data_IF_049624220904
#
_entry.id   IF_049624220904
#
_cell.length_a   1.000
_cell.length_b   1.000
_cell.length_c   1.000
_cell.angle_alpha   90.00
_cell.angle_beta   90.00
_cell.angle_gamma   90.00
#
_symmetry.space_group_name_H-M   'P 1'
#
loop_
_entity.id
_entity.type
_entity.pdbx_description
1 polymer ?
#
# COMPACT_ATOMS: atom_id res chain seq x y z
N UNK A 1 15.40 -27.68 -3.39
CA UNK A 1 13.78 -27.92 -2.87
C UNK A 1 13.32 -26.74 -1.88
N UNK A 2 13.90 -26.76 -0.80
CA UNK A 2 13.55 -25.67 0.52
C UNK A 2 13.74 -24.06 -0.41
N UNK A 3 14.61 -23.95 -0.61
CA UNK A 3 14.81 -22.68 -1.03
C UNK A 3 13.21 -21.95 -1.92
N UNK A 4 13.20 -22.45 -3.17
CA UNK A 4 11.85 -22.27 -3.98
C UNK A 4 10.67 -22.42 -3.22
N UNK A 5 10.31 -23.13 -2.25
CA UNK A 5 8.59 -22.77 -1.15
C UNK A 5 8.65 -21.72 -0.35
N UNK A 6 10.37 -21.66 0.11
CA UNK A 6 10.33 -20.19 1.31
C UNK A 6 10.46 -19.19 0.24
N UNK A 7 10.96 -18.80 -0.64
CA UNK A 7 10.84 -17.95 -1.78
C UNK A 7 9.74 -17.90 -2.33
N UNK A 8 8.84 -18.73 -2.18
CA UNK A 8 7.38 -18.51 -2.53
C UNK A 8 6.50 -17.71 -1.40
N UNK A 9 7.02 -18.44 -0.38
CA UNK A 9 6.08 -17.43 0.82
C UNK A 9 6.55 -16.02 1.11
N UNK A 10 7.95 -15.66 0.33
CA UNK A 10 8.62 -14.40 0.88
C UNK A 10 7.86 -13.49 0.03
N UNK A 11 7.97 -13.90 -1.61
CA UNK A 11 7.44 -12.66 -2.16
C UNK A 11 6.35 -13.43 -3.72
N UNK A 12 5.67 -13.94 -3.47
CA UNK A 12 4.61 -14.42 -4.46
C UNK A 12 3.63 -13.68 -4.25
N UNK A 13 3.10 -13.01 -5.35
CA UNK A 13 1.75 -12.13 -5.01
C UNK A 13 0.28 -13.17 -4.58
N UNK A 14 0.35 -14.36 -5.00
CA UNK A 14 -0.60 -15.08 -4.19
C UNK A 14 -1.51 -14.76 -5.68
N UNK A 15 -3.19 -15.20 -4.94
CA UNK A 15 -4.28 -14.74 -5.50
C UNK A 15 -4.71 -13.71 -4.91
N UNK A 16 -5.12 -12.64 -5.99
CA UNK A 16 -5.53 -11.46 -5.65
C UNK A 16 -6.73 -11.21 -6.02
N UNK A 17 -8.03 -11.86 -6.10
CA UNK A 17 -9.07 -11.81 -7.04
C UNK A 17 -9.71 -10.24 -6.57
N UNK A 18 -10.23 -8.77 -7.44
CA UNK A 18 -10.90 -8.28 -7.43
C UNK A 18 -12.64 -9.07 -7.09
N UNK A 19 -13.12 -9.13 -5.52
CA UNK A 19 -13.69 -9.85 -5.09
C UNK A 19 -15.75 -9.11 -4.20
N UNK A 20 -15.50 -7.69 -4.25
CA UNK A 20 -16.47 -6.44 -4.32
C UNK A 20 -16.30 -5.21 -5.40
N UNK A 21 -17.20 -4.75 -5.72
CA UNK A 21 -17.09 -3.65 -6.25
C UNK A 21 -17.97 -2.26 -6.05
N UNK A 22 -16.92 -1.18 -5.89
CA UNK A 22 -18.43 -0.05 -5.46
C UNK A 22 -19.44 0.31 -5.86
N UNK A 23 -20.09 -0.13 -6.34
CA UNK A 23 -22.15 -0.38 -6.43
C UNK A 23 -22.37 -1.05 -5.68
N UNK A 24 -21.69 -2.15 -5.23
CA UNK A 24 -22.35 -2.63 -3.59
C UNK A 24 -22.31 -2.04 -2.70
N UNK A 25 -21.57 -0.68 -2.63
CA UNK A 25 -21.10 0.18 -1.51
C UNK A 25 -21.80 1.00 -1.91
N UNK A 26 -22.95 1.40 -2.96
CA UNK A 26 -23.89 2.47 -3.68
C UNK A 26 -22.94 3.69 -4.37
N UNK A 27 -21.71 3.41 -4.42
CA UNK A 27 -20.34 4.23 -4.83
C UNK A 27 -20.57 4.52 -6.32
N UNK A 28 -20.63 5.64 -7.26
CA UNK A 28 -20.55 5.43 -8.72
C UNK A 28 -19.18 5.24 -8.78
N UNK A 29 -18.45 4.89 -9.96
CA UNK A 29 -17.57 4.47 -10.57
C UNK A 29 -17.04 4.29 -11.86
N UNK A 30 -15.94 4.64 -12.18
CA UNK A 30 -15.61 4.43 -13.73
C UNK A 30 -14.13 3.31 -13.56
N UNK A 31 -14.51 2.13 -14.58
CA UNK A 31 -13.24 1.55 -14.78
C UNK A 31 -11.85 2.18 -15.26
N UNK A 32 -10.70 2.25 -14.59
CA UNK A 32 -9.74 3.18 -15.35
C UNK A 32 -8.44 2.21 -15.36
N UNK A 33 -7.74 2.79 -16.79
CA UNK A 33 -6.39 1.71 -16.97
C UNK A 33 -5.29 3.28 -16.78
N UNK A 34 -4.19 2.86 -16.78
CA UNK A 34 -3.08 3.96 -16.46
C UNK A 34 -2.11 3.52 -16.65
N UNK A 35 -0.81 3.98 -16.93
CA UNK A 35 0.46 3.21 -16.80
C UNK A 35 1.45 3.81 -15.59
N UNK A 36 2.04 2.77 -15.44
CA UNK A 36 3.32 2.96 -14.09
C UNK A 36 4.43 3.57 -14.79
N UNK A 37 5.02 4.55 -14.43
CA UNK A 37 6.64 5.33 -14.58
C UNK A 37 7.43 4.28 -16.11
N UNK A 38 7.21 2.84 -15.98
CA UNK A 38 8.01 2.17 -16.58
C UNK A 38 7.14 1.69 -18.01
N UNK A 39 5.90 2.02 -17.97
CA UNK A 39 4.93 1.65 -18.84
C UNK A 39 3.86 -0.03 -18.76
N UNK A 40 4.16 -0.49 -17.45
CA UNK A 40 3.04 -1.23 -17.08
C UNK A 40 1.63 -1.02 -16.84
N UNK A 41 0.71 -1.58 -17.53
CA UNK A 41 -0.54 -1.04 -17.43
C UNK A 41 -1.40 -1.60 -16.52
N UNK A 42 -1.51 -0.87 -15.47
CA UNK A 42 -2.22 -0.77 -14.33
C UNK A 42 -3.61 -0.73 -13.94
N UNK A 43 -4.68 -1.25 -13.23
CA UNK A 43 -5.92 -1.43 -13.52
C UNK A 43 -6.71 -0.91 -12.52
N UNK A 44 -7.80 -0.08 -12.46
CA UNK A 44 -8.09 0.66 -11.10
C UNK A 44 -9.70 0.95 -10.99
N UNK A 45 -10.42 1.60 -9.81
CA UNK A 45 -11.34 2.51 -9.96
C UNK A 45 -11.25 3.55 -9.39
N UNK A 46 -12.04 4.33 -10.60
CA UNK A 46 -12.24 5.91 -9.94
C UNK A 46 -13.71 6.18 -9.29
N UNK A 47 -13.73 6.01 -8.34
CA UNK A 47 -15.05 6.16 -7.43
C UNK A 47 -14.88 8.02 -6.88
N UNK A 48 -16.18 8.62 -8.04
CA UNK A 48 -16.78 9.41 -8.38
C UNK A 48 -17.16 10.33 -6.65
N UNK A 49 -16.55 11.14 -6.45
CA UNK A 49 -16.72 12.56 -5.47
C UNK A 49 -16.47 13.68 -6.09
N UNK A 50 -16.14 14.45 -5.27
CA UNK A 50 -15.92 15.76 -5.70
C UNK A 50 -14.55 16.04 -6.67
N UNK A 51 -14.38 17.03 -7.61
CA UNK A 51 -12.85 17.14 -8.56
C UNK A 51 -12.02 18.28 -7.98
N UNK A 52 -12.27 18.20 -7.00
CA UNK A 52 -11.15 19.21 -6.19
C UNK A 52 -9.95 18.64 -4.99
N UNK A 53 -10.64 17.37 -4.93
CA UNK A 53 -9.79 16.52 -3.52
C UNK A 53 -9.69 15.17 -3.81
N UNK A 54 -8.77 14.48 -4.06
CA UNK A 54 -8.61 13.15 -4.59
C UNK A 54 -8.01 12.50 -3.69
N UNK A 55 -8.09 11.32 -2.90
CA UNK A 55 -7.19 10.05 -2.69
C UNK A 55 -6.70 9.03 -3.61
N UNK A 56 -5.67 9.25 -3.42
CA UNK A 56 -5.16 7.78 -4.25
C UNK A 56 -4.44 6.91 -3.47
N UNK A 57 -5.12 5.76 -3.12
CA UNK A 57 -5.22 4.49 -1.91
C UNK A 57 -4.00 3.47 -3.13
N UNK A 58 -3.10 3.18 -2.22
CA UNK A 58 -2.25 1.77 -2.59
C UNK A 58 -2.11 0.99 -1.07
N UNK A 59 -2.46 -0.23 -1.79
CA UNK A 59 -2.86 -1.39 -0.87
C UNK A 59 -1.74 -2.29 -0.54
N UNK A 60 -1.56 -3.40 0.36
CA UNK A 60 -0.69 -3.86 0.82
C UNK A 60 -0.70 -5.14 -0.34
N UNK A 61 0.91 -5.71 -0.02
CA UNK A 61 1.15 -6.73 -0.74
C UNK A 61 0.12 -7.79 -0.54
N UNK A 62 0.71 -9.22 -0.79
CA UNK A 62 0.63 -10.54 -0.20
C UNK A 62 -0.73 -10.91 -0.75
N UNK A 63 -1.60 -11.30 -2.08
CA UNK A 63 -2.67 -11.80 -1.75
C UNK A 63 -3.97 -10.69 -1.97
N UNK A 64 -3.55 -9.67 -1.58
CA UNK A 64 -4.49 -7.93 -2.02
C UNK A 64 -4.80 -7.54 -3.33
N UNK A 65 -5.99 -7.27 -3.18
CA UNK A 65 -5.66 -6.12 -4.63
C UNK A 65 -6.70 -4.94 -4.42
N UNK A 66 -7.39 -3.95 -5.20
CA UNK A 66 -7.35 -2.96 -5.00
C UNK A 66 -8.54 -2.61 -3.65
N UNK A 67 -9.66 -3.67 -3.81
CA UNK A 67 -10.65 -3.77 -2.76
C UNK A 67 -10.27 -4.43 -1.19
N UNK A 68 -9.48 -4.97 -1.51
CA UNK A 68 -8.34 -5.91 -0.05
C UNK A 68 -8.09 -7.15 -0.07
N UNK A 69 -8.50 -7.84 0.47
CA UNK A 69 -8.37 -9.38 1.20
C UNK A 69 -9.27 -10.38 1.71
N UNK A 70 -10.02 -11.38 0.74
CA UNK A 70 -10.75 -12.24 1.12
C UNK A 70 -10.47 -13.79 1.25
N UNK A 71 -11.00 -14.27 2.13
CA UNK A 71 -10.37 -15.78 2.45
C UNK A 71 -11.18 -16.80 1.56
N UNK A 72 -12.59 -16.27 1.17
CA UNK A 72 -13.02 -17.02 -0.05
C UNK A 72 -11.92 -17.57 -1.14
N UNK A 73 -12.36 -18.99 -1.43
CA UNK A 73 -11.64 -19.48 -2.77
C UNK A 73 -10.29 -20.12 -2.40
N UNK A 74 -9.55 -19.92 -1.07
CA UNK A 74 -8.33 -20.35 -0.68
C UNK A 74 -8.02 -21.65 -0.01
N UNK A 75 -9.51 -22.30 0.14
CA UNK A 75 -9.60 -23.35 0.90
C UNK A 75 -8.73 -24.16 2.06
N UNK A 76 -8.31 -25.26 2.51
CA UNK A 76 -7.30 -25.16 3.48
C UNK A 76 -6.13 -24.21 3.74
N UNK A 77 -5.86 -23.65 2.18
CA UNK A 77 -4.97 -22.24 2.10
C UNK A 77 -4.84 -21.07 2.73
N UNK A 78 -5.41 -21.50 3.33
CA UNK A 78 -6.17 -19.64 4.52
C UNK A 78 -4.73 -19.18 4.77
N UNK A 79 -4.37 -18.11 4.49
CA UNK A 79 -3.46 -17.23 4.63
C UNK A 79 -3.11 -17.64 6.51
N UNK A 80 -2.36 -17.89 6.92
CA UNK A 80 -2.32 -17.80 8.85
C UNK A 80 -1.99 -16.15 8.86
N UNK A 81 -1.76 -15.15 8.07
CA UNK A 81 -1.19 -13.40 8.80
C UNK A 81 -3.11 -12.94 8.71
N UNK A 82 -3.62 -13.56 7.38
CA UNK A 82 -5.15 -12.93 7.69
C UNK A 82 -6.16 -13.95 7.79
N UNK A 83 -6.75 -13.65 9.52
CA UNK A 83 -7.51 -14.47 9.76
C UNK A 83 -9.32 -14.22 9.27
N UNK A 84 -9.46 -12.99 8.49
CA UNK A 84 -10.66 -12.06 8.27
C UNK A 84 -10.58 -11.64 7.10
N UNK A 85 -11.56 -11.52 6.32
CA UNK A 85 -11.55 -10.64 4.76
C UNK A 85 -11.12 -8.94 5.73
N UNK A 86 -10.63 -8.30 4.50
CA UNK A 86 -10.24 -6.82 4.79
C UNK A 86 -10.70 -6.25 3.34
N UNK A 87 -12.03 -5.22 3.54
CA UNK A 87 -12.78 -4.45 3.07
C UNK A 87 -12.52 -3.25 2.39
N UNK A 88 -11.50 -2.62 1.71
CA UNK A 88 -10.83 -1.36 0.93
C UNK A 88 -12.18 -0.16 1.00
N UNK A 89 -13.43 -0.82 0.43
CA UNK A 89 -14.32 -0.28 0.15
C UNK A 89 -14.87 0.25 1.10
N UNK A 90 -14.97 -0.24 2.47
CA UNK A 90 -15.34 0.81 3.21
C UNK A 90 -14.70 2.27 3.82
N UNK A 91 -13.22 2.13 3.16
CA UNK A 91 -12.71 3.39 3.46
C UNK A 91 -13.51 4.51 2.31
N UNK A 92 -13.39 3.65 1.39
CA UNK A 92 -14.12 4.45 -0.16
C UNK A 92 -14.94 5.17 0.36
N UNK A 93 -16.03 4.68 0.85
CA UNK A 93 -17.06 4.93 0.86
C UNK A 93 -17.61 5.97 1.82
N UNK A 94 -16.82 6.43 3.02
CA UNK A 94 -16.51 7.30 3.93
C UNK A 94 -15.91 8.62 3.35
N UNK A 95 -14.40 8.45 2.58
CA UNK A 95 -14.14 9.22 1.72
C UNK A 95 -14.66 10.07 1.01
N UNK A 96 -15.62 8.96 0.27
CA UNK A 96 -16.73 9.69 -1.09
C UNK A 96 -17.85 10.88 -0.13
N UNK A 97 -18.61 10.18 1.09
CA UNK A 97 -19.52 11.08 1.53
C UNK A 97 -18.56 12.10 1.87
N UNK A 98 -17.34 12.43 2.05
CA UNK A 98 -16.81 13.71 2.53
C UNK A 98 -16.20 14.86 1.42
N UNK A 99 -16.63 13.78 0.23
CA UNK A 99 -16.96 14.83 -0.82
C UNK A 99 -15.09 14.62 -1.54
N UNK A 100 -13.92 13.43 -1.10
CA UNK A 100 -13.03 12.80 -2.35
C UNK A 100 -13.66 12.35 -3.45
N UNK A 101 -12.75 12.73 -4.51
CA UNK A 101 -12.99 11.31 -4.95
C UNK A 101 -11.88 10.27 -4.77
N UNK A 102 -12.03 8.78 -5.24
CA UNK A 102 -10.81 7.98 -4.58
C UNK A 102 -10.61 7.09 -5.81
N UNK A 103 -8.97 7.30 -5.97
CA UNK A 103 -8.38 5.99 -7.19
C UNK A 103 -7.92 5.01 -5.83
N UNK A 104 -8.17 4.06 -6.34
CA UNK A 104 -8.34 2.64 -6.11
C UNK A 104 -7.95 1.81 -7.01
N UNK A 105 -6.45 0.92 -6.76
CA UNK A 105 -5.72 0.52 -8.08
C UNK A 105 -5.15 -0.77 -7.65
N UNK A 106 -5.01 -1.77 -8.79
CA UNK A 106 -4.03 -3.05 -8.14
C UNK A 106 -2.47 -2.55 -8.89
N UNK A 107 -1.49 -2.81 -7.83
CA UNK A 107 -0.28 -3.00 -7.87
C UNK A 107 -0.04 -3.55 -8.86
N UNK A 108 1.19 -3.79 -9.38
CA UNK A 108 2.00 -4.53 -10.67
C UNK A 108 1.57 -6.05 -9.97
N UNK A 109 1.42 -6.94 -10.58
CA UNK A 109 1.27 -8.21 -10.29
C UNK A 109 0.66 -8.82 -9.30
N UNK A 110 -0.61 -8.06 -8.99
CA UNK A 110 -2.30 -8.04 -8.64
C UNK A 110 -3.19 -7.77 -8.68
N UNK A 111 -4.37 -8.54 -8.70
CA UNK A 111 -5.75 -7.86 -9.32
C UNK A 111 -5.67 -8.15 -10.63
N UNK A 112 -5.98 -7.14 -11.26
CA UNK A 112 -6.00 -7.13 -12.82
C UNK A 112 -5.16 -6.11 -13.53
N UNK A 113 -4.34 -5.40 -12.43
CA UNK A 113 -3.00 -4.89 -13.18
C UNK A 113 -1.68 -5.74 -14.28
N UNK A 114 -1.33 -5.29 -14.93
CA UNK A 114 -0.32 -5.70 -15.88
C UNK A 114 1.24 -7.02 -14.84
N UNK A 115 1.71 -7.21 -15.23
CA UNK A 115 2.98 -8.04 -14.65
C UNK A 115 4.44 -7.21 -15.23
N UNK A 116 4.66 -6.63 -13.90
CA UNK A 116 5.63 -6.32 -13.84
C UNK A 116 7.19 -7.50 -14.79
N UNK A 117 8.29 -6.74 -15.18
CA UNK A 117 9.23 -7.83 -15.35
C UNK A 117 10.01 -8.87 -14.86
N UNK A 118 9.85 -8.76 -13.07
CA UNK A 118 9.43 -9.41 -12.09
C UNK A 118 7.91 -9.83 -12.13
N UNK A 119 8.02 -11.01 -12.39
CA UNK A 119 5.93 -11.67 -11.82
C UNK A 119 6.25 -11.61 -9.93
N UNK A 120 7.37 -11.23 -9.32
CA UNK A 120 7.22 -11.28 -7.81
C UNK A 120 7.15 -10.05 -7.10
N UNK A 121 6.73 -10.15 -6.24
CA UNK A 121 6.72 -8.69 -5.25
C UNK A 121 8.44 -8.38 -4.78
N UNK A 122 8.67 -7.27 -5.22
CA UNK A 122 9.63 -6.47 -4.88
C UNK A 122 9.50 -5.51 -3.61
N UNK A 123 8.62 -5.70 -2.92
CA UNK A 123 8.56 -4.87 -1.07
C UNK A 123 8.18 -3.85 -1.64
N UNK A 124 8.21 -2.94 -2.32
CA UNK A 124 7.69 -1.88 -2.80
C UNK A 124 8.88 -1.24 -4.05
N UNK A 125 9.89 -1.64 -4.22
CA UNK A 125 10.64 -1.50 -4.99
C UNK A 125 10.18 -0.87 -6.75
N UNK A 126 9.97 -1.82 -6.98
CA UNK A 126 9.45 -1.92 -8.41
C UNK A 126 7.63 -1.01 -8.18
N UNK A 127 7.26 -1.43 -7.12
CA UNK A 127 5.47 -0.91 -6.85
C UNK A 127 5.78 0.61 -6.52
N UNK A 128 6.92 1.35 -6.74
CA UNK A 128 7.14 2.92 -6.33
C UNK A 128 6.79 3.16 -8.02
N UNK A 129 7.04 2.59 -8.95
CA UNK A 129 6.79 3.46 -10.31
C UNK A 129 5.31 3.27 -10.29
N UNK A 130 4.41 2.58 -10.07
CA UNK A 130 3.16 1.99 -9.97
C UNK A 130 2.77 3.74 -9.19
N UNK A 131 2.85 3.84 -8.06
CA UNK A 131 2.44 5.11 -6.96
C UNK A 131 2.97 6.24 -8.21
N UNK A 132 4.06 6.15 -8.72
CA UNK A 132 4.11 7.57 -9.26
C UNK A 132 3.35 7.74 -10.88
N UNK A 133 2.77 6.90 -11.34
CA UNK A 133 1.74 6.51 -12.45
C UNK A 133 0.77 6.79 -11.88
N UNK A 134 0.10 6.21 -10.65
CA UNK A 134 -1.27 6.75 -10.48
C UNK A 134 -1.23 8.30 -9.73
N UNK A 135 0.14 9.15 -9.49
CA UNK A 135 0.38 10.35 -9.06
C UNK A 135 -0.23 11.50 -10.19
N UNK A 136 0.99 10.30 -11.32
CA UNK A 136 0.99 11.37 -12.53
C UNK A 136 0.02 11.54 -13.26
N UNK A 137 -1.16 10.21 -13.30
CA UNK A 137 -2.40 9.50 -13.92
C UNK A 137 -3.60 10.94 -13.58
N UNK A 138 -3.68 11.14 -12.15
CA UNK A 138 -4.85 11.99 -11.52
C UNK A 138 -3.88 13.70 -11.60
N UNK A 139 -2.77 13.44 -11.57
CA UNK A 139 -2.23 15.05 -12.08
C UNK A 139 -2.59 15.41 -13.22
N UNK A 140 -2.50 14.92 -14.10
CA UNK A 140 -3.08 14.99 -15.73
C UNK A 140 -4.51 14.50 -16.00
N UNK A 141 -5.26 14.40 -15.28
CA UNK A 141 -6.31 14.18 -15.92
C UNK A 141 -7.17 15.21 -15.62
N UNK A 142 -8.29 15.33 -16.85
CA UNK A 142 -9.07 16.73 -16.86
C UNK A 142 -9.92 16.88 -16.08
N UNK A 143 -10.59 16.06 -15.43
CA UNK A 143 -11.40 16.37 -14.27
C UNK A 143 -10.76 16.76 -12.95
N UNK A 144 -9.27 16.78 -12.60
CA UNK A 144 -9.11 16.78 -11.35
C UNK A 144 -7.85 17.51 -11.37
N UNK A 145 -7.78 18.53 -12.64
CA UNK A 145 -6.51 19.70 -12.76
C UNK A 145 -6.79 20.89 -11.43
N UNK A 146 -5.21 20.53 -10.81
CA UNK A 146 -5.60 21.28 -9.99
C UNK A 146 -6.07 20.72 -8.36
N UNK A 147 -6.59 19.67 -8.98
CA UNK A 147 -7.01 18.96 -7.13
C UNK A 147 -6.05 18.80 -6.13
N UNK A 148 -6.31 18.71 -5.16
CA UNK A 148 -5.29 18.20 -4.08
C UNK A 148 -5.61 16.81 -4.05
N UNK A 149 -3.94 15.95 -4.04
CA UNK A 149 -3.99 14.27 -3.50
C UNK A 149 -3.43 14.52 -2.46
N UNK A 150 -4.30 13.36 -1.87
CA UNK A 150 -3.98 12.87 -0.16
C UNK A 150 -3.66 11.20 -0.88
N UNK A 151 -2.37 10.57 0.05
CA UNK A 151 -2.12 9.21 -0.42
C UNK A 151 -2.54 8.47 0.80
N UNK A 152 -3.26 7.43 0.62
CA UNK A 152 -3.31 6.41 1.35
C UNK A 152 -3.07 5.25 1.03
N UNK A 153 -1.76 5.17 2.01
CA UNK A 153 -0.71 4.11 1.75
C UNK A 153 -0.54 3.09 2.73
N UNK A 154 -0.94 1.74 2.27
CA UNK A 154 -0.89 0.68 3.13
C UNK A 154 -0.22 -0.65 3.08
N UNK A 155 0.54 -0.80 4.23
CA UNK A 155 1.80 -2.03 4.31
C UNK A 155 2.75 -1.58 3.25
N UNK A 156 2.84 -2.34 2.06
CA UNK A 156 3.84 -2.73 1.24
C UNK A 156 3.34 -1.22 0.02
N UNK A 157 1.80 -0.54 -0.05
CA UNK A 157 1.95 1.03 -0.53
C UNK A 157 2.46 1.63 0.59
N UNK A 158 2.69 1.81 1.78
CA UNK A 158 3.44 2.59 2.13
C UNK A 158 5.02 2.77 1.93
N UNK A 159 5.63 1.80 1.68
CA UNK A 159 6.58 1.18 1.55
C UNK A 159 7.40 1.73 -0.06
N UNK A 160 6.49 1.23 -1.09
CA UNK A 160 5.90 2.13 -2.37
C UNK A 160 6.25 3.65 -2.32
N UNK A 161 4.95 4.19 -1.60
CA UNK A 161 5.33 5.23 -1.69
C UNK A 161 6.05 6.18 -1.14
N UNK A 162 6.86 5.85 -0.09
CA UNK A 162 8.38 6.24 0.28
C UNK A 162 9.70 5.75 -0.72
N UNK A 163 9.80 4.35 -1.13
CA UNK A 163 10.66 4.65 -2.58
C UNK A 163 10.29 5.22 -3.69
N UNK A 164 8.99 5.73 -3.73
CA UNK A 164 8.96 6.74 -4.66
C UNK A 164 9.79 8.10 -4.47
N UNK A 165 9.58 8.19 -3.19
CA UNK A 165 9.46 9.91 -3.06
C UNK A 165 11.43 9.58 -3.19
N UNK A 166 11.97 8.72 -2.98
CA UNK A 166 13.59 8.31 -2.68
C UNK A 166 14.68 8.52 -3.71
N UNK A 167 13.90 7.25 -4.68
CA UNK A 167 14.10 7.07 -5.76
C UNK A 167 13.36 7.05 -7.85
N UNK A 168 12.51 8.06 -7.43
CA UNK A 168 11.92 8.84 -8.58
C UNK A 168 11.99 10.06 -8.72
N UNK A 169 13.15 11.03 -8.92
CA UNK A 169 13.12 12.53 -8.90
C UNK A 169 12.36 13.42 -8.48
N UNK A 170 11.09 13.20 -9.65
CA UNK A 170 10.09 13.62 -10.02
C UNK A 170 9.32 13.69 -9.41
N UNK A 171 8.89 12.70 -8.02
CA UNK A 171 7.86 12.90 -7.34
C UNK A 171 7.47 13.58 -6.91
N UNK A 172 8.66 14.42 -5.92
CA UNK A 172 8.65 15.49 -5.47
C UNK A 172 8.07 16.97 -6.10
N UNK A 173 7.98 17.15 -7.70
CA UNK A 173 7.20 17.81 -7.98
C UNK A 173 5.80 18.00 -8.73
N UNK A 174 4.97 16.87 -8.08
CA UNK A 174 3.94 16.48 -7.65
C UNK A 174 3.34 17.75 -7.10
N UNK A 175 3.13 19.06 -7.11
CA UNK A 175 2.63 19.95 -6.15
C UNK A 175 1.38 19.91 -6.14
N UNK A 176 0.48 19.21 -6.38
CA UNK A 176 -0.26 18.79 -5.81
C UNK A 176 -0.85 17.64 -4.91
N UNK A 177 0.23 16.73 -4.51
CA UNK A 177 -0.13 15.80 -3.99
C UNK A 177 0.41 16.67 -2.56
N UNK A 178 -0.49 16.90 -1.58
CA UNK A 178 -0.49 17.47 0.08
C UNK A 178 -0.80 17.01 1.41
N UNK A 179 -0.32 15.70 1.28
CA UNK A 179 -0.62 14.53 2.30
C UNK A 179 0.10 13.34 2.02
N UNK A 180 0.07 12.44 3.32
CA UNK A 180 -0.17 11.01 3.71
C UNK A 180 -0.07 10.54 4.73
N UNK A 181 -0.91 9.75 4.77
CA UNK A 181 -1.26 8.76 6.02
C UNK A 181 -0.57 7.13 5.40
N UNK A 182 0.22 6.99 6.35
CA UNK A 182 1.24 5.48 6.26
C UNK A 182 0.70 4.67 7.29
N UNK A 183 0.02 3.37 6.78
CA UNK A 183 -0.72 2.50 7.48
C UNK A 183 0.12 1.23 7.76
N UNK A 184 0.71 0.93 8.58
CA UNK A 184 1.28 -0.29 9.38
C UNK A 184 2.60 -0.21 8.06
N UNK A 185 3.38 0.51 8.15
CA UNK A 185 4.86 0.61 7.46
C UNK A 185 5.10 -0.93 7.98
N UNK A 186 5.78 -1.70 6.75
CA UNK A 186 6.63 -2.81 6.80
C UNK A 186 8.37 -3.28 6.42
N UNK A 187 8.97 -3.81 6.53
CA UNK A 187 9.98 -3.48 5.78
C UNK A 187 9.94 -5.27 5.65
N UNK A 188 10.80 -5.90 4.43
CA UNK A 188 10.85 -6.92 4.16
C UNK A 188 11.90 -7.98 5.13
N UNK A 189 12.82 -7.17 6.16
CA UNK A 189 13.80 -8.14 6.80
C UNK A 189 12.59 -8.37 7.99
N UNK A 190 11.44 -7.21 8.12
CA UNK A 190 10.64 -7.75 9.64
C UNK A 190 9.69 -9.00 9.40
N UNK A 191 9.51 -8.50 8.13
CA UNK A 191 8.39 -9.53 7.51
C UNK A 191 9.15 -11.57 7.85
N UNK A 192 9.96 -11.08 7.40
CA UNK A 192 10.63 -12.13 7.09
C UNK A 192 11.10 -13.01 8.70
N UNK A 193 11.66 -12.16 9.21
CA UNK A 193 11.98 -12.26 10.55
C UNK A 193 10.54 -12.95 11.83
N UNK A 194 9.46 -12.12 11.09
CA UNK A 194 7.96 -12.45 11.89
C UNK A 194 7.27 -14.00 11.26
N UNK A 195 7.76 -14.38 10.44
CA UNK A 195 7.60 -15.63 10.07
C UNK A 195 8.00 -16.84 10.56
N UNK A 196 8.89 -17.14 12.04
CA UNK A 196 9.64 -17.37 12.59
C UNK A 196 10.08 -18.90 12.08
N UNK A 197 10.89 -18.89 10.96
CA UNK A 197 11.51 -19.48 10.35
C UNK A 197 12.71 -19.40 10.65
N UNK A 198 13.38 -21.18 10.70
CA UNK A 198 14.62 -21.43 10.83
C UNK A 198 15.80 -19.86 10.29
N UNK A 199 16.91 -19.82 10.62
CA UNK A 199 17.27 -18.74 9.55
C UNK A 199 18.06 -19.73 8.15
N UNK A 200 19.09 -20.09 8.40
CA UNK A 200 18.76 -21.49 7.13
C UNK A 200 18.06 -21.58 5.59
N UNK A 201 16.63 -21.41 6.39
CA UNK A 201 15.27 -21.49 5.23
C UNK A 201 15.17 -20.09 5.04
N UNK A 202 15.56 -19.47 5.78
CA UNK A 202 14.94 -17.52 5.53
C UNK A 202 16.63 -17.75 4.48
N UNK A 203 17.70 -17.58 4.41
CA UNK A 203 18.69 -17.19 3.72
C UNK A 203 18.24 -17.97 2.26
N UNK A 204 18.00 -19.79 2.57
CA UNK A 204 18.08 -20.56 1.09
C UNK A 204 16.67 -19.60 0.25
N UNK A 205 15.75 -19.25 1.20
CA UNK A 205 14.72 -18.30 0.30
C UNK A 205 15.25 -16.91 -0.03
N UNK A 206 16.11 -16.27 -0.09
CA UNK A 206 16.66 -15.33 -0.35
C UNK A 206 17.69 -15.76 -1.44
N UNK A 207 18.69 -16.65 -1.55
CA UNK A 207 19.33 -16.83 -2.42
C UNK A 207 18.08 -17.52 -3.46
N UNK A 208 17.04 -18.05 -3.03
CA UNK A 208 16.07 -18.28 -4.62
C UNK A 208 15.67 -17.46 -5.11
N UNK A 209 14.99 -16.10 -3.87
CA UNK A 209 14.81 -15.13 -4.63
C UNK A 209 15.75 -13.97 -5.63
N UNK A 210 16.99 -14.29 -5.57
CA UNK A 210 18.08 -13.50 -6.18
C UNK A 210 17.90 -14.44 -7.63
N UNK A 211 17.79 -15.81 -7.74
CA UNK A 211 17.71 -16.48 -9.20
C UNK A 211 16.12 -15.89 -9.53
N UNK A 212 15.63 -15.60 -9.16
CA UNK A 212 14.53 -14.58 -9.76
C UNK A 212 14.49 -13.19 -10.04
N UNK A 213 15.85 -12.82 -9.97
CA UNK A 213 15.81 -11.41 -10.51
C UNK A 213 15.24 -10.29 -8.97
N UNK A 214 15.36 -11.48 -7.75
CA UNK A 214 14.75 -10.18 -6.68
C UNK A 214 16.05 -10.55 -5.30
N UNK A 215 16.33 -9.08 -5.41
CA UNK A 215 17.47 -8.97 -4.08
C UNK A 215 16.84 -7.96 -3.07
N UNK A 216 16.21 -8.58 -2.11
CA UNK A 216 15.38 -7.61 -0.81
C UNK A 216 16.02 -7.69 0.66
N UNK A 217 17.69 -8.36 0.25
CA UNK A 217 18.36 -9.17 1.59
C UNK A 217 19.44 -7.05 2.07
N UNK A 218 19.20 -6.46 3.03
CA UNK A 218 19.15 -5.40 3.56
C UNK A 218 18.73 -4.06 2.81
N UNK A 219 17.98 -4.26 1.42
CA UNK A 219 16.75 -3.09 1.40
C UNK A 219 16.06 -2.63 2.13
N UNK A 220 16.03 -1.59 2.46
CA UNK A 220 14.90 -0.80 3.00
C UNK A 220 14.40 0.81 2.69
N UNK A 221 12.97 0.95 2.50
CA UNK A 221 12.41 1.83 2.54
C UNK A 221 12.91 3.24 4.00
N UNK A 222 13.49 2.41 4.52
CA UNK A 222 13.67 3.85 6.11
C UNK A 222 14.38 4.56 5.57
N UNK A 223 15.68 4.11 5.00
CA UNK A 223 16.53 5.98 4.36
C UNK A 223 15.81 6.70 4.03
N UNK A 224 14.83 6.18 3.04
CA UNK A 224 14.16 7.10 2.03
C UNK A 224 13.03 8.25 3.17
N UNK A 225 13.10 7.47 4.43
CA UNK A 225 11.71 8.52 4.74
C UNK A 225 12.08 10.25 5.10
N UNK A 226 13.55 10.34 4.75
CA UNK A 226 14.11 12.04 4.86
C UNK A 226 13.02 12.34 3.49
N UNK A 227 12.96 11.89 2.22
CA UNK A 227 13.02 12.11 1.35
C UNK A 227 11.15 12.57 0.78
N UNK A 228 10.34 12.03 1.89
CA UNK A 228 8.96 12.32 1.98
C UNK A 228 8.85 13.81 2.14
N UNK A 229 8.47 14.90 1.23
CA UNK A 229 7.89 16.07 1.01
C UNK A 229 6.78 16.86 1.49
N UNK A 230 5.77 15.83 1.99
CA UNK A 230 4.63 15.70 2.91
C UNK A 230 4.29 15.47 4.24
N UNK A 231 3.35 16.06 4.72
CA UNK A 231 3.04 16.18 5.86
C UNK A 231 2.44 14.90 5.76
N UNK A 232 2.68 14.29 7.10
CA UNK A 232 2.48 12.43 6.80
C UNK A 232 1.84 11.99 8.33
N UNK A 233 0.55 11.21 8.23
CA UNK A 233 0.43 10.59 9.44
C UNK A 233 0.82 8.92 8.92
N UNK A 234 1.70 8.39 10.49
CA UNK A 234 1.78 6.72 10.16
C UNK A 234 0.75 6.53 11.77
N UNK A 235 0.20 5.29 11.03
CA UNK A 235 -0.59 4.53 11.65
C UNK A 235 -0.03 2.93 11.84
N UNK A 236 0.28 3.23 13.17
CA UNK A 236 0.23 1.88 14.04
C UNK A 236 -0.41 1.11 14.65
N UNK A 237 -0.51 -0.47 14.67
CA UNK A 237 -1.10 -1.30 15.80
C UNK A 237 0.03 -1.57 16.76
N UNK A 238 -0.01 -0.97 18.04
CA UNK A 238 1.48 -1.71 18.69
C UNK A 238 1.26 -3.38 19.09
N UNK A 239 0.40 -4.14 18.96
CA UNK A 239 0.38 -5.45 18.81
C UNK A 239 0.87 -5.81 17.95
N UNK A 240 1.03 -5.63 16.45
CA UNK A 240 1.11 -6.22 15.65
C UNK A 240 2.19 -7.38 15.56
N UNK A 241 2.02 -8.27 15.13
CA UNK A 241 3.18 -9.82 15.43
C UNK A 241 4.16 -9.61 14.37
N UNK A 242 3.58 -8.81 13.54
CA UNK A 242 5.13 -8.61 12.22
C UNK A 242 6.00 -7.50 11.94
N UNK A 243 5.58 -6.52 12.99
CA UNK A 243 6.31 -5.55 12.77
C UNK A 243 7.05 -4.77 14.18
N UNK A 244 7.37 -4.12 14.89
CA UNK A 244 8.06 -3.93 16.49
C UNK A 244 8.05 -2.54 16.19
N UNK A 245 7.96 -1.64 17.11
CA UNK A 245 7.78 -0.56 17.28
C UNK A 245 9.05 0.14 17.00
N UNK A 246 10.16 -0.19 16.82
CA UNK A 246 11.60 0.38 16.80
C UNK A 246 11.83 0.31 15.46
N UNK A 247 11.16 -0.17 14.76
CA UNK A 247 11.03 -0.05 13.31
C UNK A 247 10.31 1.07 12.83
N UNK A 248 9.03 1.13 13.30
CA UNK A 248 8.35 2.12 13.09
C UNK A 248 8.77 3.58 13.58
N UNK A 249 9.19 3.54 14.72
CA UNK A 249 9.76 4.78 14.70
C UNK A 249 11.01 5.44 14.32
N UNK A 250 11.88 4.08 13.70
CA UNK A 250 12.65 5.18 12.69
C UNK A 250 12.06 5.35 11.62
N UNK A 251 11.01 4.96 11.03
CA UNK A 251 10.40 5.11 9.98
C UNK A 251 9.98 6.75 9.89
N UNK A 252 9.14 6.93 11.65
CA UNK A 252 8.75 8.27 11.53
C UNK A 252 10.09 8.93 11.79
N UNK A 253 10.75 8.49 12.91
CA UNK A 253 11.68 9.47 13.01
C UNK A 253 12.71 10.42 11.62
N UNK A 254 12.29 9.42 10.78
CA UNK A 254 13.00 9.65 9.94
C UNK A 254 12.42 10.87 8.82
N UNK A 255 11.01 10.67 8.65
CA UNK A 255 10.12 11.68 8.07
C UNK A 255 10.64 13.44 8.38
N UNK A 256 11.42 13.91 7.55
CA UNK A 256 11.18 15.23 8.14
C UNK A 256 10.40 16.31 7.93
N UNK A 257 9.09 16.17 7.52
CA UNK A 257 8.13 17.04 7.27
C UNK A 257 7.09 17.36 8.47
N UNK A 258 6.02 18.00 8.43
CA UNK A 258 5.14 17.85 9.31
C UNK A 258 4.40 16.04 9.45
N UNK A 259 4.47 15.73 10.77
CA UNK A 259 4.27 14.52 10.99
C UNK A 259 3.33 14.00 12.64
N UNK A 260 2.62 13.44 12.63
CA UNK A 260 1.82 12.58 13.47
C UNK A 260 1.99 10.85 13.63
N UNK A 261 2.26 10.71 14.75
CA UNK A 261 1.51 9.18 14.92
C UNK A 261 0.81 8.82 15.54
N UNK A 262 -0.11 7.98 14.91
CA UNK A 262 -1.49 7.30 15.86
C UNK A 262 -1.27 5.94 16.12
N UNK A 263 -0.54 5.51 17.44
CA UNK A 263 -0.49 4.21 17.66
C UNK A 263 -2.10 3.83 18.37
N UNK A 264 -2.06 2.68 17.61
CA UNK A 264 -3.34 1.54 17.81
C UNK A 264 -2.99 0.28 18.85
N UNK A 265 -4.08 0.07 20.05
CA UNK A 265 -3.82 -0.51 20.71
C UNK A 265 -5.40 -1.86 20.55
N UNK A 266 -5.10 -2.45 19.67
CA UNK A 266 -5.61 -3.12 18.72
C UNK A 266 -5.27 -4.85 19.53
N UNK A 267 -5.97 -5.63 19.07
CA UNK A 267 -5.99 -6.81 19.11
C UNK A 267 -4.72 -7.58 18.18
N UNK A 268 -3.73 -8.47 18.59
CA UNK A 268 -2.52 -9.14 18.14
C UNK A 268 -3.12 -10.11 16.89
N UNK A 269 -3.12 -8.74 15.86
CA UNK A 269 -3.32 -9.37 14.43
C UNK A 269 -3.22 -8.15 13.77
N UNK A 270 -2.09 -8.59 12.96
CA UNK A 270 -1.94 -7.22 11.41
C UNK A 270 -3.23 -6.88 10.63
N UNK A 271 -4.22 -7.49 10.62
CA UNK A 271 -5.57 -7.42 10.08
C UNK A 271 -6.49 -6.34 10.53
N UNK A 272 -5.99 -6.29 12.08
CA UNK A 272 -6.77 -5.32 12.89
C UNK A 272 -7.07 -4.10 12.57
N UNK A 273 -5.48 -3.49 12.36
CA UNK A 273 -5.65 -1.72 11.82
C UNK A 273 -5.96 -1.69 10.46
N UNK A 274 -6.42 -2.54 9.70
CA UNK A 274 -6.90 -2.31 8.39
C UNK A 274 -8.15 -2.16 8.42
N UNK A 275 -9.11 -3.50 9.44
CA UNK A 275 -10.53 -3.21 9.79
C UNK A 275 -10.68 -1.91 10.45
N UNK A 276 -9.62 -1.46 11.69
CA UNK A 276 -9.82 -0.21 11.84
C UNK A 276 -10.28 1.14 11.16
N UNK A 277 -9.00 0.85 9.90
CA UNK A 277 -8.75 2.18 9.29
C UNK A 277 -10.71 1.70 8.41
N UNK A 278 -11.28 0.76 7.96
CA UNK A 278 -12.40 1.25 7.71
C UNK A 278 -13.58 0.80 8.37
N UNK A 279 -13.74 1.59 9.60
CA UNK A 279 -14.31 1.52 10.43
C UNK A 279 -14.33 2.85 11.42
N UNK A 280 -12.97 3.79 11.47
CA UNK A 280 -12.66 5.16 12.02
C UNK A 280 -12.12 6.12 11.28
N UNK A 281 -13.38 6.64 10.46
CA UNK A 281 -13.34 7.43 9.35
C UNK A 281 -12.43 9.28 10.19
N UNK A 282 -12.83 9.41 11.45
CA UNK A 282 -12.75 10.76 11.93
C UNK A 282 -11.43 11.08 11.84
N UNK A 283 -10.42 10.38 12.28
CA UNK A 283 -8.98 10.81 11.78
C UNK A 283 -8.34 10.39 10.49
N UNK A 284 -8.58 9.99 10.11
CA UNK A 284 -8.46 9.71 8.59
C UNK A 284 -8.73 11.42 7.45
N UNK A 285 -10.40 11.68 8.02
CA UNK A 285 -10.64 12.54 7.15
C UNK A 285 -9.64 13.97 8.01
N UNK A 286 -10.11 14.09 9.47
CA UNK A 286 -9.38 15.52 9.67
C UNK A 286 -7.93 15.69 9.27
N UNK A 287 -7.00 14.71 8.89
CA UNK A 287 -5.98 14.82 8.15
C UNK A 287 -5.60 15.16 7.13
N UNK A 288 -6.58 14.60 6.33
CA UNK A 288 -6.21 14.97 4.56
C UNK A 288 -7.72 16.33 4.71
N UNK A 289 -8.51 16.54 5.28
CA UNK A 289 -8.98 17.96 5.72
C UNK A 289 -8.21 19.15 5.75
N UNK A 290 -7.35 18.74 6.64
CA UNK A 290 -6.40 19.35 7.61
C UNK A 290 -5.39 20.12 5.84
N UNK A 291 -5.13 19.34 5.21
CA UNK A 291 -4.44 19.73 3.88
C UNK A 291 -4.96 19.68 2.71
N UNK A 292 -5.69 19.26 2.35
CA UNK A 292 -6.80 19.62 1.08
C UNK A 292 -7.02 20.92 0.54
N UNK A 293 -6.86 21.73 1.07
CA UNK A 293 -7.08 23.03 0.83
C UNK A 293 -5.94 23.85 0.02
#
# INVERSE_FOLDING_TARGET
MFGKAISNLMIKPGKSPVFETPDQFGLDYKDVTFKAKDGIELSGWLVTGSSDKVIIQSHFGVQCSRCGYTQEGKGMMKNALWTTDIHFLNQAKYLVDAGYSVLMYDLRNHGNSGKGASEWITWGQDERKDVWGAVNYISNHSDFKGASIGLLSICMGAASTTFAYGMEDDMKDFKQVKSMIAVQPLTYDYFVKAMGLPNFLINSGNEYNKTRGVNLTGDSFLPYAEKVTVPTLVIQNQNDPMTNMDMVEKYYNGIQTEKEMLWLDLEKKRGAAYDWLGKNPSKILAWFDKYSK
#
